data_IF_640729683841
#
_entry.id   IF_640729683841
#
_cell.length_a   1.000
_cell.length_b   1.000
_cell.length_c   1.000
_cell.angle_alpha   90.00
_cell.angle_beta   90.00
_cell.angle_gamma   90.00
#
_symmetry.space_group_name_H-M   'P 1'
#
loop_
_entity.id
_entity.type
_entity.pdbx_description
1 polymer ?
#
# COMPACT_ATOMS: atom_id res chain seq x y z
N UNK A 1 0.12 19.56 6.35
CA UNK A 1 0.30 18.60 5.72
C UNK A 1 -0.56 17.76 4.48
N UNK A 2 -1.16 17.76 4.92
CA UNK A 2 -2.52 16.90 4.02
C UNK A 2 -2.81 17.77 3.11
N UNK A 3 -3.38 19.39 3.19
CA UNK A 3 -4.03 19.65 2.34
C UNK A 3 -2.84 20.20 1.45
N UNK A 4 -1.47 20.13 1.57
CA UNK A 4 -0.72 20.22 0.36
C UNK A 4 -0.31 18.97 -0.28
N UNK A 5 -1.01 17.63 -0.31
CA UNK A 5 -1.10 16.69 -1.48
C UNK A 5 -2.32 16.99 -2.28
N UNK A 6 -3.62 17.84 -1.37
CA UNK A 6 -4.65 18.21 -2.45
C UNK A 6 -4.40 19.36 -3.49
N UNK A 7 -3.70 20.48 -2.94
CA UNK A 7 -3.42 21.82 -3.41
C UNK A 7 -1.92 20.96 -4.70
N UNK A 8 -1.43 20.54 -4.41
CA UNK A 8 -0.08 20.10 -5.72
C UNK A 8 -1.30 19.18 -6.63
N UNK A 9 -2.27 18.18 -6.26
CA UNK A 9 -2.93 17.46 -7.09
C UNK A 9 -3.34 18.50 -7.96
N UNK A 10 -3.91 19.58 -7.65
CA UNK A 10 -5.25 20.50 -8.41
C UNK A 10 -4.28 21.51 -8.93
N UNK A 11 -2.97 21.69 -8.70
CA UNK A 11 -1.84 21.94 -9.32
C UNK A 11 -1.21 21.76 -10.28
N UNK A 12 -1.06 20.80 -10.64
CA UNK A 12 -0.75 19.81 -11.87
C UNK A 12 -2.09 19.46 -12.36
N UNK A 13 -3.16 19.14 -11.85
CA UNK A 13 -4.37 18.83 -12.52
C UNK A 13 -4.26 19.99 -13.42
N UNK A 14 -4.49 21.34 -13.72
CA UNK A 14 -4.95 22.83 -13.97
C UNK A 14 -3.54 22.47 -15.02
N UNK A 15 -2.45 22.94 -14.45
CA UNK A 15 -1.48 23.18 -15.14
C UNK A 15 -1.37 22.09 -16.62
N UNK A 16 -1.37 20.70 -16.02
CA UNK A 16 -1.01 19.64 -17.37
C UNK A 16 -2.34 19.31 -17.83
N UNK A 17 -3.19 19.94 -17.80
CA UNK A 17 -4.68 19.69 -18.05
C UNK A 17 -4.99 17.99 -17.87
N UNK A 18 -4.78 17.74 -17.02
CA UNK A 18 -4.88 16.03 -16.81
C UNK A 18 -5.88 16.10 -15.91
N UNK A 19 -6.45 15.00 -15.69
CA UNK A 19 -7.81 14.31 -15.00
C UNK A 19 -7.48 14.33 -13.37
N UNK A 20 -7.72 14.76 -12.33
CA UNK A 20 -7.36 14.76 -10.86
C UNK A 20 -6.86 13.13 -10.49
N UNK A 21 -7.91 12.24 -10.94
CA UNK A 21 -7.68 11.01 -10.56
C UNK A 21 -6.77 10.10 -11.43
N UNK A 22 -6.17 10.64 -12.08
CA UNK A 22 -4.80 10.25 -13.26
C UNK A 22 -3.63 10.25 -11.80
N UNK A 23 -3.71 11.94 -11.83
CA UNK A 23 -2.66 12.40 -10.98
C UNK A 23 -2.32 11.56 -9.53
N UNK A 24 -4.29 11.17 -8.92
CA UNK A 24 -4.11 10.67 -7.19
C UNK A 24 -3.25 9.05 -7.42
N UNK A 25 -3.77 8.77 -9.12
CA UNK A 25 -3.13 7.42 -8.77
C UNK A 25 -1.43 7.25 -9.04
N UNK A 26 -1.43 7.72 -10.06
CA UNK A 26 0.24 8.42 -9.72
C UNK A 26 0.95 8.61 -8.43
N UNK A 27 0.66 9.55 -7.58
CA UNK A 27 1.05 10.18 -6.11
C UNK A 27 0.84 8.39 -5.43
N UNK A 28 -0.34 7.82 -5.41
CA UNK A 28 -0.66 6.86 -4.63
C UNK A 28 0.23 5.70 -5.24
N UNK A 29 0.80 5.18 -6.05
CA UNK A 29 1.91 4.59 -7.06
C UNK A 29 3.06 5.34 -6.20
N UNK A 30 3.10 6.08 -6.40
CA UNK A 30 5.03 6.98 -5.65
C UNK A 30 4.88 6.18 -4.48
N UNK A 31 4.01 6.95 -3.39
CA UNK A 31 3.99 6.88 -2.31
C UNK A 31 3.83 5.17 -1.58
N UNK A 32 3.58 4.16 -2.19
CA UNK A 32 3.68 2.52 -2.28
C UNK A 32 5.15 2.02 -2.37
N UNK A 33 5.53 2.98 -3.34
CA UNK A 33 7.01 2.72 -4.08
C UNK A 33 7.95 3.42 -2.83
N UNK A 34 7.86 4.27 -2.13
CA UNK A 34 8.56 4.82 -1.06
C UNK A 34 8.67 3.69 0.22
N UNK A 35 7.42 3.29 0.58
CA UNK A 35 7.04 2.70 1.85
C UNK A 35 8.12 1.52 1.27
N UNK A 36 7.39 0.96 -0.09
CA UNK A 36 8.46 -0.67 -0.04
C UNK A 36 9.68 -0.53 -0.07
N UNK A 37 10.56 0.52 -0.49
CA UNK A 37 11.62 1.33 -0.57
C UNK A 37 12.45 0.95 0.78
N UNK A 38 11.04 2.10 2.14
CA UNK A 38 11.66 2.70 3.30
C UNK A 38 11.62 1.20 4.03
N UNK A 39 10.68 0.08 4.02
CA UNK A 39 10.63 -1.29 4.20
C UNK A 39 11.89 -2.10 4.39
N UNK A 40 12.55 -2.02 2.97
CA UNK A 40 13.67 -2.76 2.86
C UNK A 40 15.02 -2.32 3.53
N UNK A 41 15.11 -0.98 3.39
CA UNK A 41 16.41 -0.32 4.31
C UNK A 41 15.96 -0.65 5.48
N UNK A 42 14.83 -0.59 6.27
CA UNK A 42 14.61 -0.72 7.65
C UNK A 42 15.18 -2.04 8.13
N UNK A 43 14.26 -2.67 7.36
CA UNK A 43 14.40 -4.05 7.72
C UNK A 43 16.15 -4.86 7.38
N UNK A 44 16.87 -4.19 6.54
CA UNK A 44 18.31 -4.87 5.59
C UNK A 44 17.82 -5.99 4.95
N UNK A 45 16.76 -6.04 4.72
CA UNK A 45 16.32 -7.56 3.25
C UNK A 45 16.39 -6.72 2.22
N UNK A 46 15.97 -8.11 1.32
CA UNK A 46 15.62 -7.78 -0.26
C UNK A 46 14.22 -8.01 -0.59
N UNK A 47 13.22 -8.46 0.61
CA UNK A 47 12.10 -8.88 0.66
C UNK A 47 11.23 -7.74 -0.10
N UNK A 48 10.11 -8.92 -0.81
CA UNK A 48 9.27 -7.43 -1.20
C UNK A 48 7.89 -7.70 -0.47
N UNK A 49 7.16 -6.92 -0.17
CA UNK A 49 5.90 -6.84 0.32
C UNK A 49 5.04 -6.25 -0.58
N UNK A 50 3.91 -6.32 -0.17
CA UNK A 50 2.97 -6.00 -1.37
C UNK A 50 2.01 -4.44 -0.23
N UNK A 51 2.03 -3.53 -0.82
CA UNK A 51 1.54 -2.24 0.19
C UNK A 51 0.60 -1.43 -0.93
N UNK A 52 -0.16 -0.51 -0.60
CA UNK A 52 -1.31 -0.01 -1.46
C UNK A 52 -1.45 1.05 -0.40
N UNK A 53 -1.40 2.56 -1.23
CA UNK A 53 -1.59 3.67 -0.49
C UNK A 53 -3.08 3.82 -1.07
N UNK A 54 -4.04 4.60 0.05
CA UNK A 54 -5.04 5.49 -0.56
C UNK A 54 -5.50 6.91 -0.06
N UNK A 55 -5.52 7.58 -0.78
CA UNK A 55 -5.63 9.16 -0.40
C UNK A 55 -6.77 9.77 -0.46
N UNK A 56 -6.89 10.09 0.79
CA UNK A 56 -8.16 10.68 1.03
C UNK A 56 -8.63 11.85 0.21
N UNK A 57 -9.57 12.37 -0.38
CA UNK A 57 -10.10 13.52 -1.97
C UNK A 57 -10.28 14.75 -0.99
N UNK A 58 -10.94 14.13 0.45
CA UNK A 58 -11.66 15.41 0.92
C UNK A 58 -10.90 16.12 2.06
N UNK A 59 -9.52 15.98 2.40
CA UNK A 59 -8.59 16.15 3.44
C UNK A 59 -7.09 16.17 2.95
N UNK A 60 -6.96 15.38 2.12
CA UNK A 60 -5.37 14.94 1.64
C UNK A 60 -4.78 14.03 2.51
N UNK A 61 -5.04 13.53 3.62
CA UNK A 61 -5.21 12.02 4.25
C UNK A 61 -4.26 10.92 3.64
N UNK A 62 -3.25 10.39 3.68
CA UNK A 62 -3.62 9.08 2.89
C UNK A 62 -3.21 8.04 4.42
N UNK A 63 -4.21 6.27 3.74
CA UNK A 63 -3.59 5.20 4.78
C UNK A 63 -2.74 4.16 3.60
N UNK A 64 -1.52 3.85 4.53
CA UNK A 64 -1.00 3.05 4.15
C UNK A 64 -1.08 1.66 4.45
N UNK A 65 -1.69 0.79 3.36
CA UNK A 65 -2.10 -0.82 3.84
C UNK A 65 -1.33 -1.80 3.44
N UNK A 66 -1.14 -2.92 4.12
CA UNK A 66 0.13 -3.92 3.89
C UNK A 66 -0.72 -5.03 2.90
N UNK A 67 -0.86 -5.62 2.38
CA UNK A 67 -1.19 -6.69 1.91
C UNK A 67 -0.86 -8.13 1.49
N UNK A 68 -1.34 -9.37 1.96
CA UNK A 68 -0.73 -11.00 1.93
C UNK A 68 -2.00 -11.33 1.25
N UNK A 69 -1.50 -12.30 0.15
CA UNK A 69 -2.61 -12.82 -0.58
C UNK A 69 -2.37 -14.27 0.15
N UNK A 70 -3.27 -14.70 0.23
CA UNK A 70 -4.09 -16.13 1.34
C UNK A 70 -3.57 -17.19 0.52
N UNK A 71 -3.03 -18.28 0.81
CA UNK A 71 -2.28 -19.22 0.16
C UNK A 71 -2.72 -20.47 0.87
N UNK A 72 -2.87 -21.48 0.10
CA UNK A 72 -3.07 -22.66 1.21
C UNK A 72 -1.58 -23.65 1.33
N UNK A 73 -0.86 -23.24 0.79
CA UNK A 73 0.24 -23.72 0.77
C UNK A 73 1.56 -22.61 0.25
N UNK A 74 2.70 -22.90 0.96
CA UNK A 74 3.96 -22.05 1.01
C UNK A 74 5.09 -22.71 0.34
N UNK A 75 5.96 -22.30 -0.42
CA UNK A 75 6.88 -23.20 -0.87
C UNK A 75 7.40 -22.36 -0.86
N UNK A 76 9.26 -23.05 -1.05
CA UNK A 76 10.23 -22.82 -0.56
C UNK A 76 10.78 -21.41 -1.40
N UNK A 77 10.80 -21.53 -2.49
CA UNK A 77 10.43 -20.34 -2.99
C UNK A 77 9.39 -19.12 -3.34
N UNK A 78 8.42 -19.10 -2.36
CA UNK A 78 7.80 -18.21 -1.93
C UNK A 78 7.71 -17.05 -1.42
N UNK A 79 7.47 -15.85 -1.75
CA UNK A 79 7.61 -14.58 -1.50
C UNK A 79 6.65 -14.74 -0.19
N UNK A 80 7.31 -14.90 0.98
CA UNK A 80 6.51 -15.19 2.18
C UNK A 80 6.07 -13.54 3.01
N UNK A 81 7.10 -12.71 2.48
CA UNK A 81 6.39 -11.36 2.91
C UNK A 81 4.70 -10.97 2.18
N UNK A 82 4.07 -11.03 1.37
CA UNK A 82 3.49 -10.90 0.40
C UNK A 82 2.22 -12.11 0.67
N UNK A 83 2.77 -13.20 0.90
CA UNK A 83 1.45 -14.67 0.89
C UNK A 83 1.66 -14.82 2.59
N UNK A 84 0.25 -15.05 3.11
CA UNK A 84 0.13 -15.66 4.35
C UNK A 84 -1.07 -17.10 3.73
N UNK A 85 -0.71 -17.65 5.12
CA UNK A 85 -1.37 -19.01 4.98
C UNK A 85 -2.53 -18.77 5.34
N UNK A 86 -3.64 -19.74 4.63
CA UNK A 86 -5.04 -20.13 5.18
C UNK A 86 -5.18 -20.08 6.61
N UNK A 87 -4.64 -21.04 7.31
CA UNK A 87 -4.88 -21.15 8.46
C UNK A 87 -4.61 -19.82 9.38
N UNK A 88 -3.21 -18.95 8.94
CA UNK A 88 -3.07 -17.68 9.60
C UNK A 88 -4.46 -16.14 9.59
N UNK A 89 -4.89 -16.36 8.14
CA UNK A 89 -5.37 -15.79 7.90
C UNK A 89 -6.81 -15.44 8.31
N UNK A 90 -7.35 -16.88 8.44
CA UNK A 90 -8.79 -17.03 9.19
C UNK A 90 -8.73 -16.63 10.71
N UNK A 91 -6.94 -17.04 11.40
CA UNK A 91 -7.56 -16.14 12.76
C UNK A 91 -7.82 -14.38 13.07
N UNK A 92 -7.63 -14.14 11.61
CA UNK A 92 -8.28 -12.24 11.10
C UNK A 92 -9.30 -12.46 10.81
N UNK A 93 -9.72 -12.75 9.60
CA UNK A 93 -11.37 -12.72 9.24
C UNK A 93 -11.30 -14.45 8.80
N UNK A 94 -12.17 -15.27 9.78
CA UNK A 94 -13.04 -16.40 9.47
C UNK A 94 -13.56 -16.75 8.29
N UNK A 95 -13.90 -15.81 7.32
CA UNK A 95 -14.47 -16.20 6.17
C UNK A 95 -13.76 -15.86 4.83
N UNK A 96 -12.74 -15.85 4.90
CA UNK A 96 -11.32 -15.56 3.96
C UNK A 96 -11.43 -17.06 3.10
N UNK A 97 -10.72 -16.70 2.37
CA UNK A 97 -10.85 -17.73 1.07
C UNK A 97 -9.24 -18.03 0.53
N UNK A 98 -8.40 -18.67 0.06
CA UNK A 98 -7.33 -18.99 -0.43
C UNK A 98 -8.03 -17.53 -2.64
N UNK A 99 -7.04 -16.78 -2.34
CA UNK A 99 -7.02 -15.91 -3.28
C UNK A 99 -7.88 -14.59 -2.81
N UNK A 100 -7.96 -14.41 -1.53
CA UNK A 100 -8.63 -13.38 -1.23
C UNK A 100 -7.05 -12.78 -0.63
N UNK A 101 -7.15 -11.38 -0.05
CA UNK A 101 -6.00 -11.05 0.43
C UNK A 101 -6.37 -10.46 1.64
N UNK A 102 -5.39 -10.53 3.00
CA UNK A 102 -5.21 -9.85 4.21
C UNK A 102 -4.73 -8.67 4.26
N UNK A 103 -5.65 -7.52 4.57
CA UNK A 103 -5.47 -5.61 5.02
C UNK A 103 -4.88 -5.91 6.46
N UNK A 104 -3.89 -4.80 6.19
CA UNK A 104 -3.38 -4.20 7.81
C UNK A 104 -2.92 -2.50 7.84
N UNK A 105 -3.44 -1.65 8.19
CA UNK A 105 -2.96 -0.63 8.44
C UNK A 105 -1.52 -0.27 8.65
N UNK A 106 -0.86 -0.22 7.99
CA UNK A 106 0.37 0.38 8.30
C UNK A 106 0.48 1.61 8.95
N UNK A 107 1.50 2.29 10.14
CA UNK A 107 2.07 3.24 9.89
C UNK A 107 3.15 4.61 9.09
N UNK A 108 2.44 5.26 8.37
CA UNK A 108 3.24 6.01 6.93
C UNK A 108 4.72 6.78 8.11
N UNK A 109 5.94 6.17 7.80
CA UNK A 109 6.79 6.58 8.49
C UNK A 109 7.90 8.30 6.96
N UNK A 110 6.70 8.23 6.40
CA UNK A 110 7.21 9.37 4.88
C UNK A 110 7.19 10.68 5.60
N UNK A 111 6.40 10.89 6.81
CA UNK A 111 6.08 12.35 6.74
C UNK A 111 7.31 12.65 8.09
N UNK A 112 8.18 13.68 7.98
CA UNK A 112 8.89 14.53 8.50
C UNK A 112 8.61 15.77 8.38
#
# INVERSE_FOLDING_TARGET
>A
MNKEILLIIDTVSNEKNVDREIIIDAMEHALASAVKKKYKLDNKTQDEIDVQVTINQDDGSYKTLRRWEVVDEMLVDDEYEMKMLLDLAKEKDPKIEVGDFITEEIESCLLY
#
